data_IF_456563441497
#
_entry.id   IF_456563441497
#
_cell.length_a   1.000
_cell.length_b   1.000
_cell.length_c   1.000
_cell.angle_alpha   90.00
_cell.angle_beta   90.00
_cell.angle_gamma   90.00
#
_symmetry.space_group_name_H-M   'P 1'
#
loop_
_entity.id
_entity.type
_entity.pdbx_description
1 polymer ?
#
# COMPACT_ATOMS: atom_id res chain seq x y z
N UNK A 1 -35.29 4.19 4.01
CA UNK A 1 -33.74 3.92 4.24
C UNK A 1 -33.87 2.31 2.84
N UNK A 2 -33.24 3.44 2.25
CA UNK A 2 -33.06 2.73 0.66
C UNK A 2 -31.85 1.55 0.45
N UNK A 3 -31.51 0.44 1.12
CA UNK A 3 -30.68 -0.51 0.36
C UNK A 3 -30.10 -0.24 -0.32
N UNK A 4 -29.30 0.27 -1.10
CA UNK A 4 -28.61 0.45 -2.48
C UNK A 4 -27.94 -1.02 -2.56
N UNK A 5 -28.50 -1.90 -3.77
CA UNK A 5 -27.83 -3.08 -4.49
C UNK A 5 -26.45 -2.92 -5.22
N UNK A 6 -25.97 -3.47 -4.54
CA UNK A 6 -24.33 -3.65 -5.34
C UNK A 6 -24.84 -3.53 -6.59
N UNK A 7 -24.51 -2.09 -7.31
CA UNK A 7 -24.39 -2.34 -8.48
C UNK A 7 -23.63 -3.70 -9.72
N UNK A 8 -24.21 -4.03 -10.76
CA UNK A 8 -23.87 -5.01 -11.80
C UNK A 8 -21.87 -4.93 -12.16
N UNK A 9 -21.80 -3.82 -12.19
CA UNK A 9 -20.02 -3.42 -12.18
C UNK A 9 -19.40 -4.19 -11.31
N UNK A 10 -19.83 -3.67 -9.69
CA UNK A 10 -19.39 -4.21 -8.75
C UNK A 10 -18.79 -5.55 -8.96
N UNK A 11 -20.08 -6.47 -9.40
CA UNK A 11 -20.07 -7.86 -9.51
C UNK A 11 -19.01 -8.43 -10.58
N UNK A 12 -18.81 -7.37 -11.49
CA UNK A 12 -17.93 -7.70 -12.84
C UNK A 12 -16.78 -7.46 -12.36
N UNK A 13 -16.31 -6.28 -11.25
CA UNK A 13 -14.99 -6.39 -11.09
C UNK A 13 -14.86 -7.46 -10.10
N UNK A 14 -15.41 -7.50 -8.72
CA UNK A 14 -15.58 -9.12 -8.03
C UNK A 14 -15.03 -9.92 -8.78
N UNK A 15 -15.68 -10.35 -9.65
CA UNK A 15 -15.18 -11.90 -10.86
C UNK A 15 -14.33 -11.43 -11.18
N UNK A 16 -13.90 -10.39 -11.96
CA UNK A 16 -12.32 -10.21 -13.00
C UNK A 16 -11.05 -10.41 -11.78
N UNK A 17 -10.93 -9.79 -10.63
CA UNK A 17 -10.40 -9.66 -9.17
C UNK A 17 -10.15 -11.44 -8.90
N UNK A 18 -11.23 -12.52 -8.66
CA UNK A 18 -11.09 -13.59 -8.59
C UNK A 18 -10.73 -14.54 -9.59
N UNK A 19 -10.61 -13.77 -11.11
CA UNK A 19 -10.24 -15.01 -12.17
C UNK A 19 -9.03 -14.47 -12.71
N UNK A 20 -8.11 -15.14 -11.64
CA UNK A 20 -6.84 -15.59 -12.85
C UNK A 20 -6.70 -16.58 -12.55
N UNK A 21 -6.55 -16.54 -14.06
CA UNK A 21 -6.60 -18.55 -15.19
C UNK A 21 -5.37 -18.83 -14.91
N UNK A 22 -6.11 -19.96 -13.82
CA UNK A 22 -5.04 -20.85 -13.22
C UNK A 22 -4.63 -21.59 -14.22
N UNK A 23 -3.28 -21.84 -15.16
CA UNK A 23 -3.19 -22.88 -16.08
C UNK A 23 -2.05 -23.95 -14.86
N UNK A 24 -2.91 -24.90 -14.58
CA UNK A 24 -2.07 -25.69 -13.43
C UNK A 24 -1.58 -26.75 -13.92
N UNK A 25 -0.01 -25.83 -13.31
CA UNK A 25 0.90 -27.19 -12.87
C UNK A 25 1.62 -27.08 -11.62
N UNK A 26 1.38 -28.04 -10.79
CA UNK A 26 2.08 -28.28 -9.48
C UNK A 26 3.01 -27.65 -8.86
N UNK A 27 2.69 -26.76 -7.86
CA UNK A 27 3.05 -26.39 -6.39
C UNK A 27 2.93 -26.95 -5.57
N UNK A 28 2.20 -27.99 -5.44
CA UNK A 28 1.63 -28.74 -4.05
C UNK A 28 2.21 -28.82 -3.50
N UNK A 29 2.39 -28.55 -2.06
CA UNK A 29 3.25 -29.04 -0.70
C UNK A 29 4.67 -28.08 -0.72
N UNK A 30 5.16 -26.86 -1.83
CA UNK A 30 6.39 -26.15 -1.56
C UNK A 30 6.70 -25.10 -0.63
N UNK A 31 8.00 -25.21 -0.43
CA UNK A 31 8.27 -24.38 1.05
C UNK A 31 9.27 -23.17 0.12
N UNK A 32 8.78 -22.17 0.48
CA UNK A 32 9.67 -20.82 -0.21
C UNK A 32 10.22 -20.25 1.28
N UNK A 33 11.20 -19.74 1.06
CA UNK A 33 12.16 -18.64 1.79
C UNK A 33 12.39 -17.43 1.34
N UNK A 34 11.47 -16.38 1.81
CA UNK A 34 11.88 -14.96 1.23
C UNK A 34 12.17 -13.98 2.01
N UNK A 35 12.95 -13.31 1.68
CA UNK A 35 13.14 -12.12 2.74
C UNK A 35 13.60 -10.36 1.78
N UNK A 36 13.05 -9.68 2.93
CA UNK A 36 13.51 -8.66 2.35
C UNK A 36 13.95 -7.59 3.95
N UNK A 37 14.96 -7.12 3.30
CA UNK A 37 16.04 -6.74 4.39
C UNK A 37 16.08 -5.06 4.51
N UNK A 38 15.33 -4.60 3.73
CA UNK A 38 14.89 -3.04 3.05
C UNK A 38 13.65 -1.98 3.91
N UNK A 39 13.41 -1.31 3.49
CA UNK A 39 11.90 -0.81 4.16
C UNK A 39 10.59 -1.55 4.43
N UNK A 40 10.02 -0.36 5.34
CA UNK A 40 8.87 -1.43 6.18
C UNK A 40 7.69 -1.38 5.24
N UNK A 41 7.71 0.21 3.89
CA UNK A 41 6.54 0.00 2.60
C UNK A 41 7.26 -1.07 1.69
N UNK A 42 8.31 -1.45 1.39
CA UNK A 42 8.85 -2.79 0.64
C UNK A 42 8.14 -3.74 1.15
N UNK A 43 8.32 -4.27 2.48
CA UNK A 43 7.71 -4.93 3.32
C UNK A 43 6.06 -5.45 3.38
N UNK A 44 5.76 -4.03 3.32
CA UNK A 44 3.90 -4.29 2.98
C UNK A 44 3.51 -4.83 1.46
N UNK A 45 4.29 -4.10 0.69
CA UNK A 45 4.09 -4.68 -0.55
C UNK A 45 4.20 -6.06 -1.23
N UNK A 46 4.98 -7.06 -0.65
CA UNK A 46 5.30 -7.77 -0.32
C UNK A 46 3.76 -8.70 0.58
N UNK A 47 3.51 -8.65 1.42
CA UNK A 47 2.31 -8.59 2.26
C UNK A 47 0.90 -8.57 1.37
N UNK A 48 0.94 -7.68 1.03
CA UNK A 48 -0.07 -7.39 -0.44
C UNK A 48 0.05 -8.41 -1.31
N UNK A 49 1.25 -8.26 -2.10
CA UNK A 49 1.19 -9.57 -3.21
C UNK A 49 1.08 -11.14 -2.37
N UNK A 50 1.35 -11.42 -1.46
CA UNK A 50 1.03 -12.52 -0.59
C UNK A 50 -1.04 -12.90 -0.36
N UNK A 51 -1.29 -11.83 -0.41
CA UNK A 51 -3.15 -11.51 -0.12
C UNK A 51 -3.45 -11.63 -1.43
N UNK A 52 -2.98 -11.32 -2.90
CA UNK A 52 -3.52 -11.43 -4.54
C UNK A 52 -3.38 -12.90 -4.61
N UNK A 53 -2.40 -13.63 -3.86
CA UNK A 53 -1.77 -15.40 -4.65
C UNK A 53 -3.02 -16.29 -3.00
N UNK A 54 -3.24 -15.50 -2.10
CA UNK A 54 -4.09 -16.32 -0.70
C UNK A 54 -4.20 -17.70 -0.98
N UNK A 55 -5.68 -17.53 -2.35
CA UNK A 55 -6.18 -18.82 -2.56
C UNK A 55 -5.19 -19.36 -2.89
N UNK A 56 -4.37 -19.31 -4.11
CA UNK A 56 -2.75 -20.32 -4.70
C UNK A 56 -2.23 -21.03 -3.25
N UNK A 57 -1.63 -19.93 -2.33
CA UNK A 57 -1.40 -20.58 -1.07
C UNK A 57 -1.88 -21.91 -0.34
N UNK A 58 -3.25 -21.64 -0.22
CA UNK A 58 -3.60 -22.71 0.60
C UNK A 58 -4.30 -23.57 -0.35
N UNK A 59 -5.02 -23.55 -1.10
CA UNK A 59 -4.92 -24.18 -2.17
C UNK A 59 -4.16 -25.58 -2.72
N UNK A 60 -2.73 -25.02 -2.95
CA UNK A 60 -1.45 -25.76 -3.15
C UNK A 60 -0.96 -26.39 -1.90
N UNK A 61 -1.22 -25.87 -0.35
CA UNK A 61 -0.37 -26.12 0.63
C UNK A 61 0.90 -25.73 0.74
N UNK A 62 1.33 -24.31 0.15
CA UNK A 62 2.71 -23.80 -0.20
C UNK A 62 2.55 -23.12 1.36
N UNK A 63 4.23 -23.56 1.46
CA UNK A 63 4.62 -22.71 2.81
C UNK A 63 5.48 -21.55 2.65
N UNK A 64 5.38 -20.48 3.23
CA UNK A 64 6.16 -19.00 2.86
C UNK A 64 6.50 -18.87 3.96
N UNK A 65 8.21 -18.51 4.77
CA UNK A 65 8.67 -18.40 5.74
C UNK A 65 9.35 -17.45 5.32
N UNK A 66 8.70 -15.90 5.57
CA UNK A 66 9.22 -14.70 5.11
C UNK A 66 10.18 -13.67 6.36
N UNK A 67 11.28 -13.26 5.67
CA UNK A 67 12.01 -12.62 6.67
C UNK A 67 12.33 -11.35 6.60
N UNK A 68 12.34 -10.42 7.55
CA UNK A 68 12.09 -9.31 7.85
C UNK A 68 12.79 -8.24 8.66
N UNK A 69 13.03 -7.20 8.42
CA UNK A 69 13.85 -6.72 9.71
C UNK A 69 12.77 -6.59 11.31
N UNK A 70 13.31 -7.07 12.19
CA UNK A 70 12.09 -7.17 13.13
C UNK A 70 11.09 -6.39 13.75
N UNK A 71 11.97 -5.04 13.76
CA UNK A 71 10.90 -3.93 14.33
C UNK A 71 9.51 -3.36 12.83
N UNK A 72 9.60 -4.46 12.14
CA UNK A 72 8.57 -4.03 10.99
C UNK A 72 7.34 -5.33 11.38
N UNK A 73 7.86 -6.37 12.45
CA UNK A 73 7.09 -7.56 12.68
C UNK A 73 5.81 -7.19 13.03
N UNK A 74 5.23 -6.12 14.27
CA UNK A 74 4.50 -6.45 14.72
C UNK A 74 3.47 -5.81 13.69
N UNK A 75 4.29 -4.66 12.52
CA UNK A 75 3.15 -4.35 11.79
C UNK A 75 2.96 -5.11 10.83
N UNK A 76 3.71 -6.18 9.94
CA UNK A 76 3.21 -6.94 9.25
C UNK A 76 2.45 -8.59 9.64
N UNK A 77 2.23 -8.82 10.80
CA UNK A 77 1.38 -9.76 11.45
C UNK A 77 -0.30 -9.50 11.01
N UNK A 78 0.15 -8.23 11.16
CA UNK A 78 -1.45 -7.06 10.91
C UNK A 78 -2.03 -7.36 9.54
N UNK A 79 -1.39 -7.64 8.48
CA UNK A 79 -1.31 -7.89 6.75
C UNK A 79 -1.10 -9.89 6.84
N UNK A 80 -0.73 -9.89 7.74
CA UNK A 80 -0.53 -11.40 7.36
C UNK A 80 -2.16 -12.36 7.01
N UNK A 81 -2.75 -13.14 5.52
CA UNK A 81 -3.46 -13.59 5.31
C UNK A 81 -3.77 -14.74 5.03
N UNK A 82 -2.86 -15.73 6.07
CA UNK A 82 -3.01 -17.03 5.65
C UNK A 82 -1.61 -17.76 6.90
N UNK A 83 -2.63 -18.62 7.14
CA UNK A 83 -1.87 -19.03 8.37
C UNK A 83 -1.03 -19.99 7.62
N UNK A 84 -0.46 -20.15 6.19
CA UNK A 84 0.26 -20.80 5.57
C UNK A 84 1.85 -19.87 5.17
N UNK A 85 1.91 -18.63 6.38
CA UNK A 85 2.52 -17.16 5.99
C UNK A 85 3.26 -17.37 7.05
N UNK A 86 4.75 -17.30 6.87
CA UNK A 86 5.31 -17.24 8.88
C UNK A 86 6.31 -16.39 8.61
N UNK A 87 5.83 -15.29 9.52
CA UNK A 87 6.70 -14.14 9.87
C UNK A 87 8.21 -14.42 10.70
N UNK A 88 9.16 -14.13 10.11
CA UNK A 88 10.64 -14.26 11.01
C UNK A 88 11.53 -12.83 10.76
N UNK A 89 12.33 -12.42 11.75
CA UNK A 89 13.40 -11.90 12.34
C UNK A 89 14.17 -11.96 11.11
N UNK A 90 15.01 -10.89 10.02
CA UNK A 90 15.67 -11.93 8.86
C UNK A 90 16.73 -11.83 9.67
N UNK A 91 17.35 -12.05 10.75
CA UNK A 91 18.55 -12.79 11.18
C UNK A 91 18.70 -14.57 11.06
N UNK A 92 17.54 -14.34 11.35
CA UNK A 92 16.74 -16.12 11.12
C UNK A 92 17.26 -16.46 9.75
N UNK A 93 16.93 -15.53 8.81
CA UNK A 93 16.96 -16.10 6.86
C UNK A 93 17.90 -16.83 6.97
N UNK A 94 17.71 -18.06 5.98
CA UNK A 94 18.90 -19.14 5.64
C UNK A 94 19.73 -18.59 3.96
N UNK A 95 20.63 -19.16 3.94
CA UNK A 95 21.36 -18.62 2.89
C UNK A 95 21.03 -18.78 1.71
N UNK A 96 20.13 -19.53 1.91
CA UNK A 96 19.09 -20.05 0.23
C UNK A 96 18.38 -19.14 -0.04
N UNK A 97 17.94 -18.10 1.06
CA UNK A 97 16.34 -17.84 1.25
C UNK A 97 16.50 -16.66 0.02
N UNK A 98 15.22 -16.29 -0.96
CA UNK A 98 15.20 -15.61 -2.38
C UNK A 98 15.07 -14.25 -1.85
N UNK A 99 15.64 -12.98 -2.19
CA UNK A 99 15.30 -11.79 -1.76
C UNK A 99 14.27 -11.06 -3.04
N UNK A 100 13.21 -10.27 -1.63
CA UNK A 100 12.03 -9.95 -2.21
C UNK A 100 12.39 -8.81 -2.30
N UNK A 101 13.18 -8.02 -3.00
CA UNK A 101 13.61 -6.95 -3.47
C UNK A 101 13.11 -5.66 -4.49
N UNK A 102 12.50 -4.79 -5.07
CA UNK A 102 12.45 -4.18 -6.39
C UNK A 102 13.86 -3.49 -6.60
N UNK A 103 14.72 -4.55 -7.10
CA UNK A 103 16.00 -3.86 -7.08
C UNK A 103 16.15 -4.38 -8.86
N UNK A 104 17.37 -3.59 -9.26
CA UNK A 104 17.84 -3.69 -10.88
C UNK A 104 17.53 -5.44 -11.64
N UNK A 105 17.82 -6.35 -10.56
CA UNK A 105 17.55 -7.81 -10.73
C UNK A 105 16.37 -8.31 -11.29
N UNK A 106 15.13 -7.46 -10.26
CA UNK A 106 13.51 -7.80 -10.60
C UNK A 106 13.21 -7.09 -11.84
N UNK A 107 13.76 -6.18 -12.36
CA UNK A 107 13.39 -5.13 -13.04
C UNK A 107 14.37 -4.63 -14.59
N UNK A 108 15.81 -5.36 -14.03
CA UNK A 108 16.56 -5.67 -15.29
C UNK A 108 16.33 -4.11 -16.20
N UNK A 109 16.08 -4.34 -17.39
CA UNK A 109 15.53 -3.45 -18.16
C UNK A 109 14.30 -2.79 -18.04
N UNK A 110 13.53 -3.46 -17.47
CA UNK A 110 12.54 -2.47 -17.71
C UNK A 110 12.32 -1.28 -17.00
N UNK A 111 13.20 -1.40 -15.75
CA UNK A 111 13.41 -0.04 -14.96
C UNK A 111 14.05 1.03 -15.40
N UNK A 112 15.20 0.38 -16.36
CA UNK A 112 16.50 1.12 -16.79
C UNK A 112 15.72 1.86 -17.98
N UNK A 113 14.72 0.64 -18.90
CA UNK A 113 13.55 1.24 -19.95
C UNK A 113 12.90 2.34 -19.95
N UNK A 114 12.28 2.06 -18.79
CA UNK A 114 11.37 3.63 -18.26
C UNK A 114 12.03 5.13 -17.87
N UNK A 115 13.38 4.85 -17.10
CA UNK A 115 13.97 5.78 -16.90
C UNK A 115 14.53 6.47 -18.01
N UNK A 116 15.44 5.85 -19.10
CA UNK A 116 15.75 6.00 -20.48
C UNK A 116 14.49 6.78 -21.59
N UNK A 117 13.43 6.29 -20.96
CA UNK A 117 12.48 6.93 -22.13
C UNK A 117 12.13 8.03 -21.68
N UNK A 118 12.33 8.57 -20.06
CA UNK A 118 12.11 9.65 -19.57
C UNK A 118 10.36 9.51 -19.61
N UNK A 119 9.79 8.32 -19.16
CA UNK A 119 7.99 8.34 -18.89
C UNK A 119 7.98 7.94 -17.57
N UNK A 120 7.07 8.96 -17.06
CA UNK A 120 6.69 8.62 -15.67
C UNK A 120 6.49 6.86 -15.88
N UNK A 121 6.77 6.51 -15.02
CA UNK A 121 6.48 4.48 -14.60
C UNK A 121 5.01 4.55 -13.75
N UNK A 122 4.39 4.48 -14.24
CA UNK A 122 3.44 3.91 -13.60
C UNK A 122 3.11 2.84 -12.62
N UNK A 123 2.89 3.48 -11.15
CA UNK A 123 3.45 2.79 -10.68
C UNK A 123 2.16 1.31 -10.60
N UNK A 124 1.21 1.17 -10.93
CA UNK A 124 0.01 0.03 -11.19
C UNK A 124 0.90 -0.99 -12.15
N UNK A 125 1.46 -0.55 -13.06
CA UNK A 125 2.40 -1.33 -13.98
C UNK A 125 3.67 -2.00 -13.77
N UNK A 126 4.30 -1.21 -13.05
CA UNK A 126 5.26 -1.59 -11.98
C UNK A 126 4.90 -2.44 -11.28
N UNK A 127 4.65 -2.24 -9.87
CA UNK A 127 3.97 -3.68 -8.77
C UNK A 127 3.13 -4.85 -9.96
N UNK A 128 2.14 -4.57 -10.50
CA UNK A 128 2.02 -5.67 -11.41
C UNK A 128 3.46 -6.41 -11.98
N UNK A 129 4.22 -5.57 -12.67
CA UNK A 129 5.33 -6.51 -13.15
C UNK A 129 5.95 -6.68 -12.35
N UNK A 130 6.39 -6.49 -10.97
CA UNK A 130 7.51 -6.99 -10.34
C UNK A 130 7.04 -8.31 -9.87
N UNK A 131 5.68 -8.20 -9.08
CA UNK A 131 4.88 -9.43 -8.54
C UNK A 131 5.17 -10.25 -9.50
N UNK A 132 4.36 -10.18 -10.99
CA UNK A 132 4.76 -11.11 -11.58
C UNK A 132 6.21 -11.79 -12.33
N UNK A 133 7.31 -11.03 -11.96
CA UNK A 133 8.53 -11.32 -11.60
C UNK A 133 8.92 -11.65 -10.90
N UNK A 134 8.29 -12.06 -9.45
CA UNK A 134 8.35 -12.40 -8.42
C UNK A 134 7.81 -14.33 -8.64
N UNK A 135 6.83 -14.29 -8.80
CA UNK A 135 6.36 -15.41 -9.30
C UNK A 135 6.86 -16.51 -10.12
N UNK A 136 7.08 -15.82 -11.15
CA UNK A 136 7.76 -16.50 -12.01
C UNK A 136 9.53 -17.27 -11.56
N UNK A 137 9.74 -16.12 -10.64
CA UNK A 137 11.17 -16.63 -10.12
C UNK A 137 10.91 -17.73 -9.13
N UNK A 138 9.68 -17.75 -8.71
CA UNK A 138 9.01 -18.98 -7.45
C UNK A 138 8.61 -19.80 -8.17
N UNK A 139 8.67 -20.13 -9.92
CA UNK A 139 7.82 -21.36 -10.38
C UNK A 139 6.62 -21.26 -9.93
N UNK A 140 5.99 -20.26 -9.32
CA UNK A 140 4.20 -20.13 -9.34
C UNK A 140 3.36 -19.77 -10.98
N UNK A 141 3.03 -20.70 -11.05
CA UNK A 141 2.24 -20.26 -12.26
C UNK A 141 0.94 -19.55 -12.48
N UNK A 142 0.89 -18.22 -11.82
CA UNK A 142 0.27 -17.22 -11.81
C UNK A 142 0.80 -15.96 -12.51
N UNK A 143 -0.71 -15.33 -13.19
CA UNK A 143 -0.42 -13.90 -13.49
C UNK A 143 -1.10 -12.89 -13.27
N UNK A 144 -0.58 -11.87 -12.56
CA UNK A 144 -1.62 -10.76 -11.89
C UNK A 144 -1.71 -9.83 -13.22
N UNK A 145 -2.80 -9.13 -13.33
CA UNK A 145 -3.22 -8.70 -14.10
C UNK A 145 -3.46 -6.93 -13.89
N UNK A 146 -3.51 -6.79 -12.05
CA UNK A 146 -3.61 -5.81 -11.70
C UNK A 146 -2.86 -5.75 -10.70
N UNK A 147 -2.25 -4.83 -9.72
CA UNK A 147 -1.81 -4.36 -8.57
C UNK A 147 -3.05 -3.93 -7.82
N UNK A 148 -3.80 -4.72 -7.24
CA UNK A 148 -4.93 -4.00 -6.16
C UNK A 148 -4.90 -4.80 -4.64
N UNK A 149 -4.56 -4.24 -3.79
CA UNK A 149 -5.17 -4.34 -2.41
C UNK A 149 -6.56 -4.65 -1.84
N UNK A 150 -7.07 -5.37 -1.87
CA UNK A 150 -8.29 -5.55 -1.50
C UNK A 150 -8.55 -6.69 -0.17
N UNK A 151 -9.52 -6.04 0.68
CA UNK A 151 -8.84 -6.29 1.87
C UNK A 151 -10.04 -5.81 2.81
N UNK A 152 -11.73 -6.68 2.47
CA UNK A 152 -12.65 -6.29 3.43
C UNK A 152 -12.98 -6.04 5.01
N UNK A 153 -11.67 -6.55 5.35
CA UNK A 153 -11.23 -6.76 6.88
C UNK A 153 -11.34 -4.68 7.30
N UNK A 154 -10.51 -4.02 6.24
CA UNK A 154 -10.81 -2.40 6.78
C UNK A 154 -11.73 -1.91 7.13
N UNK A 155 -12.70 -2.87 6.28
CA UNK A 155 -14.26 -1.66 6.62
C UNK A 155 -14.43 -2.37 8.44
N UNK A 156 -14.44 -3.55 8.58
CA UNK A 156 -14.80 -3.69 10.07
C UNK A 156 -13.90 -3.03 11.04
N UNK A 157 -12.11 -3.23 10.57
CA UNK A 157 -11.47 -2.05 11.68
C UNK A 157 -11.72 -0.85 11.75
N UNK A 158 -12.12 -0.38 10.65
CA UNK A 158 -12.48 0.94 10.95
C UNK A 158 -13.77 1.04 11.59
N UNK A 159 -14.72 0.15 11.74
CA UNK A 159 -15.95 0.29 12.83
C UNK A 159 -15.28 0.17 13.93
N UNK A 160 -13.91 -0.23 14.15
CA UNK A 160 -13.87 -0.79 15.46
C UNK A 160 -13.05 0.09 16.49
N UNK A 161 -12.54 1.17 15.59
CA UNK A 161 -11.46 2.30 16.21
C UNK A 161 -12.30 3.10 17.04
N UNK A 162 -11.42 3.78 17.91
CA UNK A 162 -11.95 4.65 18.81
C UNK A 162 -12.80 6.13 18.16
N UNK A 163 -14.14 6.25 18.79
CA UNK A 163 -15.13 7.03 18.13
C UNK A 163 -14.76 8.71 17.83
N UNK A 164 -13.65 9.36 18.18
CA UNK A 164 -12.50 10.48 17.96
C UNK A 164 -12.32 9.81 16.24
N UNK A 165 -11.78 8.91 15.50
CA UNK A 165 -11.26 8.69 14.64
C UNK A 165 -12.73 8.15 13.54
N UNK A 166 -14.03 9.00 14.15
CA UNK A 166 -15.07 8.86 13.22
C UNK A 166 -14.97 9.79 12.15
N UNK A 167 -15.39 10.80 12.68
CA UNK A 167 -15.96 12.18 11.92
C UNK A 167 -14.28 13.59 11.51
N UNK A 168 -13.87 12.63 10.34
CA UNK A 168 -12.95 13.98 10.15
C UNK A 168 -13.23 13.60 8.27
N UNK A 169 -12.52 15.03 8.02
CA UNK A 169 -12.15 15.07 6.52
C UNK A 169 -11.16 14.92 5.44
N UNK A 170 -10.25 15.15 6.59
CA UNK A 170 -8.90 15.18 5.50
C UNK A 170 -7.86 13.95 6.62
N UNK A 171 -7.19 13.31 5.89
CA UNK A 171 -5.74 11.92 6.47
C UNK A 171 -5.02 12.72 5.58
N UNK A 172 -4.02 12.86 6.40
CA UNK A 172 -2.52 13.33 6.02
C UNK A 172 -1.60 12.18 6.68
N UNK A 173 -0.75 11.46 6.00
CA UNK A 173 0.50 10.99 6.11
C UNK A 173 1.68 11.80 5.78
N UNK A 174 2.25 12.04 7.42
CA UNK A 174 3.02 13.50 7.62
C UNK A 174 4.44 12.94 7.88
N UNK A 175 4.54 11.33 7.56
CA UNK A 175 5.96 10.56 7.86
C UNK A 175 7.17 10.76 7.31
N UNK A 176 8.41 11.12 7.80
CA UNK A 176 9.69 11.53 6.97
C UNK A 176 9.57 10.33 5.93
N UNK A 177 9.87 9.80 4.77
CA UNK A 177 10.64 8.69 3.78
C UNK A 177 11.95 8.61 4.44
N UNK A 178 12.33 7.36 4.97
CA UNK A 178 13.86 7.43 4.91
C UNK A 178 14.45 6.91 3.81
N UNK A 179 14.07 6.96 2.47
CA UNK A 179 14.48 6.57 1.34
C UNK A 179 14.66 7.81 0.67
N UNK A 180 14.72 8.57 0.57
CA UNK A 180 14.71 10.03 0.10
C UNK A 180 13.62 10.51 -1.21
N UNK A 181 12.69 9.57 -0.48
CA UNK A 181 11.37 9.83 -1.68
C UNK A 181 11.29 11.02 -1.76
N UNK A 182 10.90 12.31 -0.56
CA UNK A 182 10.13 13.34 -0.29
C UNK A 182 11.60 14.25 0.61
N UNK A 183 11.45 15.34 -0.04
CA UNK A 183 12.40 16.17 1.10
C UNK A 183 11.22 16.96 1.95
N UNK A 184 10.89 16.17 3.01
CA UNK A 184 10.55 16.79 4.31
C UNK A 184 11.12 17.56 4.96
N UNK A 185 9.95 19.04 5.21
CA UNK A 185 10.58 20.05 5.81
C UNK A 185 9.12 20.06 6.77
N UNK A 186 9.67 19.25 8.36
CA UNK A 186 8.10 19.47 9.15
C UNK A 186 7.96 20.77 9.61
N UNK A 187 8.76 21.96 9.48
CA UNK A 187 7.79 23.53 10.10
C UNK A 187 7.22 23.66 9.04
N UNK A 188 7.18 23.40 7.94
CA UNK A 188 6.47 24.11 6.69
C UNK A 188 5.28 23.17 6.91
N UNK A 189 5.65 21.84 6.50
CA UNK A 189 4.22 21.14 6.81
C UNK A 189 3.16 21.14 8.02
N UNK A 190 3.62 21.23 9.42
CA UNK A 190 2.96 21.32 10.48
C UNK A 190 2.22 22.72 10.72
N UNK A 191 3.01 23.92 9.90
CA UNK A 191 2.42 25.15 9.58
C UNK A 191 1.09 25.26 8.85
N UNK A 192 1.42 24.38 7.48
CA UNK A 192 0.31 23.83 6.92
C UNK A 192 -1.04 23.21 7.68
N UNK A 193 -1.01 22.18 8.03
CA UNK A 193 -1.90 21.38 8.73
C UNK A 193 -2.51 21.86 9.87
N UNK A 194 -1.87 22.75 10.52
CA UNK A 194 -2.40 23.92 11.46
C UNK A 194 -3.48 24.73 10.94
N UNK A 195 -3.04 25.31 9.83
CA UNK A 195 -4.08 26.25 8.95
C UNK A 195 -5.08 25.55 8.46
N UNK A 196 -5.12 24.35 7.90
CA UNK A 196 -6.51 23.38 7.75
C UNK A 196 -6.99 23.18 8.53
N UNK A 197 -6.30 22.86 9.76
CA UNK A 197 -7.27 22.33 10.71
C UNK A 197 -7.90 23.18 11.05
N UNK A 198 -8.13 24.81 11.04
CA UNK A 198 -9.07 25.64 11.52
C UNK A 198 -10.25 25.18 10.41
N UNK A 199 -10.50 24.79 9.64
CA UNK A 199 -11.31 24.52 8.26
C UNK A 199 -12.23 23.14 8.21
N UNK A 200 -11.10 22.20 8.35
CA UNK A 200 -11.34 20.42 8.29
C UNK A 200 -10.89 20.06 9.23
N UNK A 201 -11.92 18.92 9.73
CA UNK A 201 -11.11 17.47 10.89
C UNK A 201 -10.10 16.95 10.50
N UNK A 202 -9.31 17.10 11.13
CA UNK A 202 -7.66 16.60 10.60
C UNK A 202 -7.36 14.94 11.03
N UNK A 203 -6.76 14.20 10.54
CA UNK A 203 -5.94 13.18 11.79
C UNK A 203 -4.35 13.53 10.31
N UNK A 204 -3.61 12.94 11.67
CA UNK A 204 -2.37 13.09 11.02
C UNK A 204 -1.42 11.49 11.68
N UNK A 205 -0.30 11.05 10.53
CA UNK A 205 0.27 10.10 11.07
C UNK A 205 1.79 10.45 12.26
N UNK A 206 1.97 11.60 12.14
CA UNK A 206 2.92 11.74 13.19
C UNK A 206 2.15 12.90 13.75
N UNK A 207 3.28 13.42 14.73
CA UNK A 207 2.56 14.63 15.70
C UNK A 207 2.58 15.94 15.35
N UNK A 208 1.55 16.45 15.40
CA UNK A 208 1.41 18.33 14.77
C UNK A 208 0.17 18.72 16.04
N UNK A 209 0.91 19.76 16.82
CA UNK A 209 -0.13 20.45 17.48
C UNK A 209 -1.18 21.13 17.50
N UNK A 210 -2.39 20.66 18.82
CA UNK A 210 -3.55 20.18 18.55
C UNK A 210 -4.32 20.04 16.89
N UNK A 211 -3.55 18.17 16.84
CA UNK A 211 -4.25 18.04 15.41
C UNK A 211 -3.98 16.78 15.71
N UNK A 212 -5.53 15.57 15.48
CA UNK A 212 -5.63 14.18 16.20
C UNK A 212 -4.67 13.57 15.30
N UNK A 213 -4.10 12.45 16.29
CA UNK A 213 -2.71 12.02 15.94
C UNK A 213 -2.87 10.29 15.75
N UNK A 214 -2.50 9.68 14.73
CA UNK A 214 -2.98 7.86 15.05
C UNK A 214 -1.74 7.39 15.63
N UNK A 215 -0.36 8.60 15.98
CA UNK A 215 0.72 7.71 16.58
C UNK A 215 0.70 7.94 18.15
N UNK A 216 -0.31 8.63 18.38
CA UNK A 216 -0.56 8.83 19.77
C UNK A 216 -1.60 7.69 20.54
N UNK A 217 -1.88 6.65 19.46
CA UNK A 217 -2.71 5.90 19.95
C UNK A 217 -1.92 4.11 19.55
N UNK A 218 -0.79 4.68 19.00
CA UNK A 218 0.00 3.45 18.42
C UNK A 218 -0.73 2.87 17.08
N UNK A 219 -1.99 3.26 16.16
CA UNK A 219 -2.14 2.74 15.39
C UNK A 219 -1.67 2.32 14.40
N UNK A 220 -1.77 0.84 14.15
CA UNK A 220 -0.82 0.29 13.35
C UNK A 220 -1.12 0.67 11.67
N UNK A 221 -0.11 0.36 10.72
CA UNK A 221 -0.59 0.30 9.12
C UNK A 221 -1.54 -0.05 8.93
N UNK A 222 -2.31 -1.18 9.36
CA UNK A 222 -3.43 -1.61 8.92
C UNK A 222 -4.79 -0.64 9.35
N UNK A 223 -4.37 -0.15 10.15
CA UNK A 223 -5.37 0.56 11.13
C UNK A 223 -5.46 2.35 10.13
N UNK A 224 -4.50 2.47 10.25
CA UNK A 224 -4.15 3.78 8.96
C UNK A 224 -4.87 3.50 7.96
N UNK A 225 -4.26 2.55 7.18
CA UNK A 225 -5.08 1.97 5.76
C UNK A 225 -6.90 1.70 5.85
N UNK A 226 -7.34 1.70 7.36
CA UNK A 226 -8.59 1.26 7.14
C UNK A 226 -9.36 2.56 7.69
N UNK A 227 -8.62 3.56 8.27
CA UNK A 227 -9.41 5.05 8.38
C UNK A 227 -9.17 5.49 6.79
N UNK A 228 -8.35 5.58 6.02
CA UNK A 228 -7.80 6.01 4.85
C UNK A 228 -9.28 5.79 3.76
N UNK A 229 -10.16 4.76 4.09
CA UNK A 229 -11.68 4.40 3.42
C UNK A 229 -12.42 5.23 3.82
N UNK A 230 -12.70 6.17 4.74
CA UNK A 230 -13.61 7.41 4.91
C UNK A 230 -13.22 8.94 4.58
N UNK A 231 -11.53 8.95 4.45
CA UNK A 231 -10.89 10.13 4.28
C UNK A 231 -11.72 10.87 2.95
N UNK A 232 -12.28 12.04 2.99
CA UNK A 232 -12.80 12.41 1.41
C UNK A 232 -11.26 12.76 0.94
N UNK A 233 -10.82 13.71 1.45
CA UNK A 233 -9.12 13.99 1.33
C UNK A 233 -8.33 13.17 1.70
N UNK A 234 -7.25 12.47 0.51
CA UNK A 234 -6.00 11.81 1.37
C UNK A 234 -4.77 12.98 1.00
N UNK A 235 -3.67 13.05 1.42
CA UNK A 235 -2.61 14.38 1.48
C UNK A 235 -1.44 12.84 2.00
N UNK A 236 -0.57 12.45 1.40
CA UNK A 236 0.41 11.80 1.64
C UNK A 236 1.78 12.02 1.06
N UNK A 237 2.63 11.45 2.02
CA UNK A 237 4.19 11.62 1.49
C UNK A 237 4.35 9.98 1.51
N UNK A 238 5.27 10.18 0.16
CA UNK A 238 4.95 8.05 -0.13
C UNK A 238 6.51 7.75 0.88
N UNK A 239 5.90 6.96 2.02
CA UNK A 239 6.88 6.24 2.77
C UNK A 239 6.46 5.22 3.44
N UNK A 240 6.77 4.27 4.23
CA UNK A 240 6.22 3.10 4.38
C UNK A 240 4.83 2.88 5.12
N UNK A 241 4.52 4.05 5.72
CA UNK A 241 3.26 3.72 5.28
C UNK A 241 1.93 4.10 4.32
N UNK A 242 2.65 4.52 3.31
CA UNK A 242 1.87 4.65 1.97
C UNK A 242 1.20 3.55 1.53
N UNK A 243 1.70 2.17 1.30
CA UNK A 243 1.31 1.36 0.57
C UNK A 243 -0.02 0.81 0.74
N UNK A 244 -0.44 0.82 2.16
CA UNK A 244 -1.35 0.22 3.00
C UNK A 244 -2.68 1.25 2.36
N UNK A 245 -2.77 1.80 1.79
CA UNK A 245 -3.32 3.23 1.47
C UNK A 245 -3.59 2.93 -0.08
N UNK A 246 -2.80 2.33 -0.65
CA UNK A 246 -3.28 1.56 -2.38
C UNK A 246 -4.47 0.34 -1.38
N UNK A 247 -5.18 0.38 -1.37
CA UNK A 247 -6.47 -0.52 -1.34
C UNK A 247 -7.83 -0.19 -1.73
N UNK A 248 -8.50 -1.59 -2.72
CA UNK A 248 -9.60 -0.44 -3.41
C UNK A 248 -10.28 0.10 -2.49
N UNK A 249 -10.82 -0.31 -1.37
CA UNK A 249 -11.90 0.93 -0.70
C UNK A 249 -11.04 2.45 -0.79
N UNK A 250 -9.88 2.86 -0.33
CA UNK A 250 -9.52 3.84 -0.51
C UNK A 250 -9.61 4.19 -1.64
N UNK A 251 -8.91 3.63 -2.38
CA UNK A 251 -8.87 4.24 -4.03
C UNK A 251 -10.30 4.65 -4.78
N UNK A 252 -11.44 3.86 -4.46
CA UNK A 252 -12.53 4.67 -4.58
C UNK A 252 -13.26 5.34 -3.92
N UNK A 253 -13.46 5.52 -2.41
CA UNK A 253 -14.00 6.57 -2.15
C UNK A 253 -13.34 7.76 -2.25
N UNK A 254 -11.88 7.74 -1.81
CA UNK A 254 -11.25 9.33 -1.46
C UNK A 254 -11.64 9.97 -2.62
N UNK A 255 -11.71 11.24 -2.77
CA UNK A 255 -12.12 12.21 -3.63
C UNK A 255 -11.09 13.22 -4.35
N UNK A 256 -10.23 13.31 -3.63
CA UNK A 256 -9.20 13.61 -4.03
C UNK A 256 -7.86 12.76 -3.10
N UNK A 257 -6.96 12.39 -3.75
CA UNK A 257 -5.60 11.90 -3.16
C UNK A 257 -4.69 12.79 -4.22
N UNK A 258 -3.29 13.49 -3.07
CA UNK A 258 -2.75 14.25 -3.59
C UNK A 258 -1.09 13.10 -2.62
N UNK A 259 -0.25 13.03 -3.17
CA UNK A 259 0.66 12.55 -3.18
C UNK A 259 2.45 13.20 -3.77
N UNK A 260 2.74 13.15 -2.42
CA UNK A 260 4.05 13.68 -2.26
C UNK A 260 5.39 12.56 -2.55
N UNK A 261 5.63 13.13 -3.59
CA UNK A 261 7.38 12.09 -4.10
C UNK A 261 8.16 13.24 -5.05
N UNK A 262 9.08 12.94 -4.62
CA UNK A 262 10.31 14.10 -5.51
C UNK A 262 11.07 13.17 -6.79
N UNK A 263 10.42 12.01 -6.65
CA UNK A 263 10.82 11.30 -8.21
C UNK A 263 10.16 11.11 -8.91
N UNK A 264 10.41 11.99 -10.24
CA UNK A 264 9.68 12.48 -11.31
C UNK A 264 9.47 11.60 -11.98
N UNK A 265 10.36 10.26 -11.60
CA UNK A 265 9.70 9.12 -12.97
C UNK A 265 8.28 8.23 -12.68
N UNK A 266 8.38 8.50 -11.34
CA UNK A 266 6.79 7.91 -10.75
C UNK A 266 5.75 8.37 -11.16
N UNK A 267 4.77 7.41 -12.26
CA UNK A 267 3.31 8.04 -11.90
C UNK A 267 2.08 7.22 -11.14
N UNK A 268 1.78 8.02 -10.55
CA UNK A 268 0.60 7.37 -9.83
C UNK A 268 -0.33 6.74 -10.23
N UNK A 269 -1.29 5.55 -10.12
CA UNK A 269 -1.88 5.24 -10.73
C UNK A 269 -3.15 6.40 -11.29
N UNK A 270 -3.42 6.55 -12.43
CA UNK A 270 -4.90 7.46 -12.48
C UNK A 270 -5.76 6.58 -12.50
N UNK A 271 -6.12 6.23 -10.98
CA UNK A 271 -7.68 5.70 -10.55
C UNK A 271 -8.66 6.57 -10.59
N UNK A 272 -9.41 6.18 -12.22
CA UNK A 272 -10.11 6.44 -13.07
C UNK A 272 -10.82 7.50 -12.06
N UNK A 273 -11.19 8.91 -12.63
CA UNK A 273 -11.34 10.23 -12.03
C UNK A 273 -11.00 10.40 -10.78
N UNK A 274 -9.81 10.32 -10.32
CA UNK A 274 -9.55 11.06 -8.99
C UNK A 274 -7.81 12.26 -9.15
N UNK A 275 -8.08 12.72 -8.85
CA UNK A 275 -6.83 13.80 -9.37
C UNK A 275 -5.76 13.40 -8.05
N UNK A 276 -4.89 12.51 -9.09
CA UNK A 276 -3.85 12.62 -8.43
C UNK A 276 -2.65 13.36 -8.67
N UNK A 277 -2.27 14.35 -7.52
CA UNK A 277 -1.01 15.32 -8.00
C UNK A 277 -0.42 15.03 -7.11
N UNK A 278 1.20 15.02 -8.34
CA UNK A 278 2.73 14.59 -8.07
C UNK A 278 3.35 15.60 -8.36
N UNK A 279 4.49 15.93 -7.75
CA UNK A 279 5.14 17.31 -7.51
C UNK A 279 4.01 19.21 -7.30
N UNK A 280 3.74 19.12 -6.58
CA UNK A 280 3.15 20.23 -5.71
C UNK A 280 3.93 20.41 -4.79
N UNK A 281 4.17 21.62 -4.74
CA UNK A 281 4.31 21.86 -2.99
C UNK A 281 3.05 21.97 -2.09
N UNK A 282 3.30 21.84 -0.48
CA UNK A 282 2.60 21.28 0.21
C UNK A 282 2.15 23.30 0.45
N UNK A 283 2.11 24.01 0.58
CA UNK A 283 1.89 25.40 0.27
C UNK A 283 0.56 25.93 -0.82
N UNK A 284 0.96 25.19 -1.94
CA UNK A 284 0.10 25.44 -3.22
C UNK A 284 -1.43 24.60 -3.04
N UNK A 285 -1.33 23.55 -2.65
CA UNK A 285 -2.54 22.38 -2.22
C UNK A 285 -3.66 23.04 -1.49
N UNK A 286 -3.38 24.22 -0.64
CA UNK A 286 -4.49 25.27 -0.32
C UNK A 286 -5.69 25.77 -1.74
N UNK A 287 -4.91 25.74 -2.94
CA UNK A 287 -5.54 26.11 -4.18
C UNK A 287 -6.79 25.16 -4.25
N UNK A 288 -6.57 23.72 -4.33
CA UNK A 288 -7.40 22.46 -4.60
C UNK A 288 -7.66 21.62 -3.60
N UNK A 289 -8.09 22.48 -2.24
CA UNK A 289 -8.61 22.01 -1.09
C UNK A 289 -9.54 22.90 -1.37
N UNK A 290 -10.85 22.47 -2.07
CA UNK A 290 -12.02 23.53 -1.87
C UNK A 290 -13.63 22.60 -1.05
#
# INVERSE_FOLDING_TARGET
MFKKKPTALNEKVVKILTTTNIINTLSRNKIYHLHNPYGLGDSVFNMILFYNIKKHIEENNIRIFYYTKKDYLSQLREFNCSNNIFLHSIDKAPNFSVELWVNNDFFGDTHCYFVSLQKPLNYNIFYKNFFNSVLKKLNINLQLYKFLYYDDELISRYNALPIKYKNFDIMILNSTPFSGQYEYNKAIWDNYIIKLNRRFKIITTTKVHNVLCTYDDKLTIKDVASLSTKAKVVIAINSGVFPGLLNYYTLTSVKHFYIFDNRSYYSYPNFENKNCITDIKIEELSRYIV
#
